data_IF_584647803533
#
_entry.id   IF_584647803533
#
_cell.length_a   1.000
_cell.length_b   1.000
_cell.length_c   1.000
_cell.angle_alpha   90.00
_cell.angle_beta   90.00
_cell.angle_gamma   90.00
#
_symmetry.space_group_name_H-M   'P 1'
#
loop_
_entity.id
_entity.type
_entity.pdbx_description
1 polymer ?
#
# COMPACT_ATOMS: atom_id res chain seq x y z
N UNK A 1 29.73 40.37 -13.99
CA UNK A 1 28.11 39.70 -14.40
C UNK A 1 28.07 38.63 -14.22
N UNK A 2 27.35 38.13 -14.39
CA UNK A 2 27.25 36.71 -13.68
C UNK A 2 26.97 35.85 -15.06
N UNK A 3 27.78 34.42 -14.95
CA UNK A 3 27.77 32.72 -15.49
C UNK A 3 26.38 32.47 -15.94
N UNK A 4 26.27 32.54 -17.15
CA UNK A 4 25.70 30.97 -17.63
C UNK A 4 25.91 29.77 -18.03
N UNK A 5 26.57 29.14 -16.99
CA UNK A 5 25.65 28.10 -16.27
C UNK A 5 25.24 27.19 -17.49
N UNK A 6 26.82 25.90 -17.12
CA UNK A 6 26.56 24.56 -17.88
C UNK A 6 25.07 23.58 -18.01
N UNK A 7 24.73 23.32 -18.87
CA UNK A 7 23.93 22.61 -19.33
C UNK A 7 24.55 21.08 -18.87
N UNK A 8 24.35 20.72 -17.65
CA UNK A 8 24.48 19.86 -16.71
C UNK A 8 23.51 18.67 -17.26
N UNK A 9 24.39 18.01 -17.96
CA UNK A 9 24.52 16.61 -18.26
C UNK A 9 23.95 15.73 -16.54
N UNK A 10 22.90 15.16 -16.66
CA UNK A 10 22.52 13.51 -16.34
C UNK A 10 20.84 13.23 -16.79
N UNK A 11 21.18 12.62 -17.50
CA UNK A 11 19.62 11.78 -17.46
C UNK A 11 19.12 11.82 -16.09
N UNK A 12 17.91 11.91 -16.22
CA UNK A 12 17.19 12.01 -14.85
C UNK A 12 17.08 10.28 -15.56
N UNK A 13 17.64 9.21 -14.69
CA UNK A 13 17.43 8.03 -14.76
C UNK A 13 15.66 7.86 -14.11
N UNK A 14 14.98 7.49 -14.63
CA UNK A 14 13.72 7.47 -13.98
C UNK A 14 13.83 6.99 -12.26
N UNK A 15 12.84 7.32 -11.74
CA UNK A 15 12.44 7.47 -10.21
C UNK A 15 12.12 5.96 -10.30
N UNK A 16 12.19 5.35 -11.02
CA UNK A 16 10.73 3.78 -11.01
C UNK A 16 12.14 2.72 -10.23
N UNK A 17 12.95 2.42 -10.54
CA UNK A 17 14.22 1.75 -9.77
C UNK A 17 14.07 1.81 -8.37
N UNK A 18 14.22 3.49 -8.14
CA UNK A 18 14.52 3.38 -6.12
C UNK A 18 12.99 2.97 -5.73
N UNK A 19 11.99 2.69 -6.33
CA UNK A 19 10.96 2.04 -5.58
C UNK A 19 10.86 1.18 -5.43
N UNK A 20 11.75 0.06 -6.32
CA UNK A 20 11.62 -1.60 -5.96
C UNK A 20 12.26 -1.85 -5.00
N UNK A 21 13.96 -1.45 -4.25
CA UNK A 21 14.41 -1.72 -3.09
C UNK A 21 13.41 -1.67 -2.14
N UNK A 22 12.50 -0.43 -1.77
CA UNK A 22 12.39 -0.43 -0.46
C UNK A 22 10.42 -1.10 -0.17
N UNK A 23 10.43 -1.73 -1.55
CA UNK A 23 9.27 -2.05 -1.74
C UNK A 23 9.14 -3.44 -0.38
N UNK A 24 10.67 -4.13 -0.05
CA UNK A 24 10.71 -5.39 0.34
C UNK A 24 9.76 -5.35 2.10
N UNK A 25 9.85 -3.96 1.94
CA UNK A 25 9.30 -3.82 3.89
C UNK A 25 7.19 -3.78 4.25
N UNK A 26 6.73 -3.18 3.20
CA UNK A 26 5.30 -3.12 2.77
C UNK A 26 4.55 -4.78 3.16
N UNK A 27 3.46 -4.09 3.65
CA UNK A 27 2.13 -5.17 3.73
C UNK A 27 1.59 -5.52 2.46
N UNK A 28 0.75 -6.36 2.65
CA UNK A 28 -0.16 -6.81 1.27
C UNK A 28 -0.71 -5.36 1.17
N UNK A 29 -1.78 -5.14 2.15
CA UNK A 29 -1.99 -3.97 1.85
C UNK A 29 -1.55 -2.56 1.63
N UNK A 30 -0.34 -2.67 2.38
CA UNK A 30 0.45 -1.57 2.03
C UNK A 30 0.90 -1.42 0.76
N UNK A 31 1.17 -2.65 -0.19
CA UNK A 31 1.51 -2.66 -1.75
C UNK A 31 0.03 -1.88 -2.40
N UNK A 32 -1.26 -2.30 -2.19
CA UNK A 32 -2.52 -1.79 -2.79
C UNK A 32 -2.34 -0.54 -2.54
N UNK A 33 -2.49 0.06 -1.47
CA UNK A 33 -2.66 1.34 -1.10
C UNK A 33 -1.29 2.41 -2.08
N UNK A 34 -0.26 1.36 -2.03
CA UNK A 34 0.81 2.39 -2.51
C UNK A 34 0.54 2.89 -4.26
N UNK A 35 -0.23 1.86 -4.69
CA UNK A 35 -0.80 1.82 -6.18
C UNK A 35 -2.08 2.87 -6.41
N UNK A 36 -2.45 3.66 -5.32
CA UNK A 36 -3.29 4.53 -5.20
C UNK A 36 -3.07 5.67 -5.11
N UNK A 37 -4.15 6.78 -5.34
CA UNK A 37 -3.55 8.18 -5.46
C UNK A 37 -4.20 9.00 -3.98
N UNK A 38 -4.32 8.13 -3.05
CA UNK A 38 -4.31 8.88 -1.44
C UNK A 38 -3.51 8.32 -0.95
N UNK A 39 -2.86 9.80 0.07
CA UNK A 39 -2.00 9.41 0.78
C UNK A 39 -2.29 9.10 2.22
N UNK A 40 -1.06 8.37 3.32
CA UNK A 40 -1.73 7.63 3.92
C UNK A 40 -2.43 8.56 5.21
N UNK A 41 -1.74 9.97 5.12
CA UNK A 41 -2.31 11.01 6.12
C UNK A 41 -3.72 11.65 5.84
N UNK A 42 -4.35 11.59 4.50
CA UNK A 42 -5.45 12.03 4.13
C UNK A 42 -6.36 10.69 4.78
N UNK A 43 -6.01 8.95 4.03
CA UNK A 43 -6.74 8.01 4.99
C UNK A 43 -7.10 7.83 6.35
N UNK A 44 -6.39 8.23 7.00
CA UNK A 44 -5.88 8.32 8.41
C UNK A 44 -7.41 9.37 9.01
N UNK A 45 -7.05 10.63 8.05
CA UNK A 45 -8.10 11.57 8.81
C UNK A 45 -9.83 11.40 7.94
N UNK A 46 -9.49 10.42 6.98
CA UNK A 46 -10.78 10.12 6.27
C UNK A 46 -11.85 8.69 6.80
N UNK A 47 -10.90 7.92 7.34
CA UNK A 47 -11.27 7.26 7.97
C UNK A 47 -11.23 6.90 9.69
N UNK A 48 -10.35 8.14 10.39
CA UNK A 48 -10.46 7.80 11.71
C UNK A 48 -9.57 6.94 12.52
N UNK A 49 -8.67 5.78 11.62
CA UNK A 49 -7.73 5.19 11.78
C UNK A 49 -6.67 6.00 12.49
N UNK A 50 -6.00 5.93 13.38
CA UNK A 50 -4.49 6.40 13.64
C UNK A 50 -3.80 6.49 13.35
N UNK A 51 -2.66 7.05 13.31
CA UNK A 51 -1.81 7.47 12.54
C UNK A 51 -0.79 6.17 12.31
N UNK A 52 -0.41 5.79 13.64
CA UNK A 52 0.43 5.01 14.32
C UNK A 52 -0.61 3.83 13.48
N UNK A 53 -1.77 3.37 13.79
CA UNK A 53 -2.06 1.78 13.12
C UNK A 53 -2.36 1.94 12.17
N UNK A 54 -2.61 3.00 11.06
CA UNK A 54 -2.56 2.92 9.63
C UNK A 54 -0.68 3.08 8.85
N UNK A 55 -0.15 3.51 9.94
CA UNK A 55 1.52 2.62 9.64
C UNK A 55 1.87 1.65 9.73
N UNK A 56 1.56 0.95 10.71
CA UNK A 56 1.58 -0.41 11.15
C UNK A 56 1.12 -1.29 9.97
N UNK A 57 -0.33 -0.96 9.44
CA UNK A 57 -1.01 -1.74 8.30
C UNK A 57 -0.42 -1.47 6.78
N UNK A 58 0.46 -0.40 7.18
CA UNK A 58 1.39 -0.26 5.54
C UNK A 58 2.35 -0.95 5.95
N UNK A 59 3.18 -1.28 6.81
CA UNK A 59 4.88 -1.96 6.91
C UNK A 59 4.69 -2.86 8.19
N UNK A 60 4.05 -3.27 8.82
CA UNK A 60 4.22 -4.94 9.58
C UNK A 60 3.52 -5.34 8.77
N UNK A 61 4.20 -6.31 8.42
CA UNK A 61 3.79 -8.06 8.17
C UNK A 61 3.20 -8.88 9.12
N UNK A 62 3.21 -8.31 10.13
CA UNK A 62 2.44 -9.78 10.98
C UNK A 62 0.94 -8.93 11.41
N UNK A 63 1.18 -7.60 10.79
CA UNK A 63 -0.16 -6.66 11.21
C UNK A 63 -1.33 -7.27 10.10
N UNK A 64 -2.48 -7.41 11.00
CA UNK A 64 -3.77 -8.28 9.95
C UNK A 64 -4.41 -6.66 9.89
N UNK A 65 -5.17 -6.17 9.01
CA UNK A 65 -6.20 -5.62 9.38
C UNK A 65 -7.30 -6.12 9.19
N UNK A 66 -8.16 -5.17 10.44
CA UNK A 66 -9.25 -5.85 10.20
C UNK A 66 -10.71 -5.39 9.64
N UNK A 67 -11.52 -5.97 9.59
CA UNK A 67 -12.80 -6.22 8.54
C UNK A 67 -13.51 -4.59 8.49
N UNK A 68 -13.81 -3.71 9.75
CA UNK A 68 -13.47 -2.71 9.90
C UNK A 68 -12.67 -1.71 8.88
N UNK A 69 -11.39 -1.99 9.41
CA UNK A 69 -10.43 -1.30 8.79
C UNK A 69 -10.51 -1.20 6.97
N UNK A 70 -10.66 -2.47 6.68
CA UNK A 70 -10.79 -2.51 5.32
C UNK A 70 -12.20 -1.89 4.27
N UNK A 71 -12.75 -1.70 5.22
CA UNK A 71 -14.39 -1.70 4.98
C UNK A 71 -14.17 0.20 4.93
N UNK A 72 -13.60 0.66 5.98
CA UNK A 72 -13.36 2.30 6.02
C UNK A 72 -12.40 2.67 4.76
N UNK A 73 -11.64 1.74 4.78
CA UNK A 73 -10.69 2.13 3.43
C UNK A 73 -11.40 2.80 2.36
N UNK A 74 -12.24 0.98 1.69
CA UNK A 74 -12.94 1.11 0.96
C UNK A 74 -13.64 1.97 0.27
N UNK A 75 -14.35 2.33 1.31
CA UNK A 75 -15.30 4.02 1.57
C UNK A 75 -14.25 4.99 1.43
N UNK A 76 -13.16 4.98 2.00
CA UNK A 76 -12.36 6.29 1.80
C UNK A 76 -11.51 6.00 0.37
N UNK A 77 -11.27 5.49 -0.65
CA UNK A 77 -11.13 5.33 -1.71
C UNK A 77 -11.70 5.44 -2.50
N UNK A 78 -13.37 4.98 -2.31
CA UNK A 78 -14.74 4.95 -3.36
C UNK A 78 -14.23 3.80 -4.39
N UNK A 79 -14.20 2.83 -3.61
CA UNK A 79 -13.73 1.07 -4.29
C UNK A 79 -14.32 0.19 -3.54
N UNK A 80 -14.73 -0.58 -3.92
CA UNK A 80 -15.08 -1.95 -3.50
C UNK A 80 -14.55 -3.01 -2.76
N UNK A 81 -15.60 -2.58 -1.61
CA UNK A 81 -14.57 -3.91 -0.56
C UNK A 81 -13.95 -5.32 -1.10
N UNK A 82 -14.75 -5.94 -2.13
CA UNK A 82 -14.35 -7.18 -2.84
C UNK A 82 -13.31 -6.94 -3.40
N UNK A 83 -12.98 -6.18 -3.99
CA UNK A 83 -11.80 -5.40 -4.86
C UNK A 83 -10.24 -5.90 -3.85
N UNK A 84 -10.39 -4.99 -3.06
CA UNK A 84 -9.46 -5.25 -1.80
C UNK A 84 -9.21 -6.14 -0.96
N UNK A 85 -10.27 -7.01 -0.75
CA UNK A 85 -10.69 -8.75 -0.43
C UNK A 85 -9.59 -9.41 -0.84
N UNK A 86 -10.26 -9.74 -2.33
CA UNK A 86 -9.65 -10.46 -3.58
C UNK A 86 -8.03 -10.07 -3.55
N UNK A 87 -8.12 -8.99 -3.49
CA UNK A 87 -6.31 -8.55 -3.46
C UNK A 87 -5.16 -8.94 -2.28
N UNK A 88 -5.89 -8.92 -1.21
CA UNK A 88 -5.46 -9.18 -0.05
C UNK A 88 -5.35 -10.82 0.30
N UNK A 89 -6.45 -11.56 -0.24
CA UNK A 89 -6.68 -13.41 0.12
C UNK A 89 -6.11 -13.82 -1.14
N UNK A 90 -5.57 -13.44 -2.19
CA UNK A 90 -5.06 -13.67 -3.34
C UNK A 90 -3.85 -15.02 -3.10
N UNK A 91 -4.38 -15.93 -3.27
CA UNK A 91 -3.43 -17.28 -3.15
C UNK A 91 -4.08 -18.09 -1.48
N UNK A 92 -4.98 -17.76 -1.17
CA UNK A 92 -5.47 -18.65 0.21
C UNK A 92 -6.17 -19.76 -0.65
N UNK A 93 -6.10 -21.09 -0.63
CA UNK A 93 -6.81 -22.24 -0.63
C UNK A 93 -6.99 -23.09 0.34
N UNK A 94 -8.55 -23.41 0.72
CA UNK A 94 -8.75 -24.40 1.35
C UNK A 94 -7.90 -25.96 1.25
N UNK A 95 -7.40 -26.04 2.67
CA UNK A 95 -6.82 -27.64 2.54
C UNK A 95 -7.54 -28.66 1.75
N UNK A 96 -6.71 -29.69 1.13
CA UNK A 96 -7.37 -30.66 0.33
C UNK A 96 -8.57 -31.40 1.43
N UNK A 97 -9.94 -31.84 1.00
CA UNK A 97 -10.65 -32.42 1.90
C UNK A 97 -10.15 -33.52 2.41
N UNK A 98 -9.10 -34.36 1.65
CA UNK A 98 -8.44 -35.30 2.34
C UNK A 98 -7.81 -35.14 3.99
N UNK A 99 -7.87 -34.07 4.25
CA UNK A 99 -7.18 -33.54 5.46
C UNK A 99 -8.03 -32.91 6.61
N UNK A 100 -9.32 -33.06 6.37
CA UNK A 100 -10.69 -32.27 6.94
C UNK A 100 -10.84 -33.40 8.52
N UNK A 101 -10.03 -34.29 8.51
CA UNK A 101 -10.09 -35.36 9.13
C UNK A 101 -9.90 -35.06 10.56
#
# INVERSE_FOLDING_TARGET
MQMNSQLNMTKCIFNEDLIEVAKETLTKLGHYLSKKPLSQAKLARRTGISKDRMSKLHVDVKSKPTIEEIYLIALALEVSYTEIVEFLCSGLKLRPEQEWS
#
